data_IF_126961954051
#
_entry.id   IF_126961954051
#
_cell.length_a   1.000
_cell.length_b   1.000
_cell.length_c   1.000
_cell.angle_alpha   90.00
_cell.angle_beta   90.00
_cell.angle_gamma   90.00
#
_symmetry.space_group_name_H-M   'P 1'
#
loop_
_entity.id
_entity.type
_entity.pdbx_description
1 polymer ?
#
# COMPACT_ATOMS: atom_id res chain seq x y z
N UNK A 1 -18.08 -16.18 -5.57
CA UNK A 1 -16.79 -16.04 -6.41
C UNK A 1 -16.18 -14.97 -5.54
N UNK A 2 -15.58 -14.71 -5.00
CA UNK A 2 -14.46 -13.79 -3.95
C UNK A 2 -13.92 -12.99 -5.31
N UNK A 3 -13.45 -11.22 -5.44
CA UNK A 3 -12.78 -10.85 -6.31
C UNK A 3 -11.16 -11.33 -5.80
N UNK A 4 -10.33 -10.77 -7.00
CA UNK A 4 -9.03 -10.83 -7.12
C UNK A 4 -8.86 -10.14 -5.80
N UNK A 5 -8.14 -10.01 -4.52
CA UNK A 5 -7.48 -9.22 -3.39
C UNK A 5 -6.35 -8.21 -3.95
N UNK A 6 -6.95 -6.38 -3.88
CA UNK A 6 -5.63 -5.47 -4.13
C UNK A 6 -5.30 -5.08 -3.01
N UNK A 7 -3.71 -5.24 -3.46
CA UNK A 7 -3.32 -3.90 -2.16
C UNK A 7 -2.88 -2.41 -2.25
N UNK A 8 -2.75 -2.05 -1.72
CA UNK A 8 -2.22 -0.72 -1.94
C UNK A 8 -1.62 0.15 -1.03
N UNK A 9 0.11 0.21 -1.62
CA UNK A 9 0.93 0.94 -0.87
C UNK A 9 0.75 2.49 -0.39
N UNK A 10 1.63 3.03 0.84
CA UNK A 10 1.51 3.85 1.49
C UNK A 10 1.10 5.07 0.51
N UNK A 11 2.12 5.61 -0.38
CA UNK A 11 1.19 6.98 -1.54
C UNK A 11 0.23 6.49 -1.90
N UNK A 12 -0.72 5.47 -1.95
CA UNK A 12 -1.85 5.72 -2.23
C UNK A 12 -2.90 5.91 -0.77
N UNK A 13 -2.15 6.03 0.07
CA UNK A 13 -2.83 6.07 1.40
C UNK A 13 -2.69 7.75 1.71
N UNK A 14 -1.44 8.12 1.27
CA UNK A 14 -1.03 9.92 0.96
C UNK A 14 -1.74 10.55 0.46
N UNK A 15 -2.14 10.32 -0.83
CA UNK A 15 -2.42 10.67 -1.93
C UNK A 15 -4.20 11.04 -1.56
N UNK A 16 -4.68 9.91 -0.87
CA UNK A 16 -6.45 9.97 -0.18
C UNK A 16 -6.50 10.91 0.71
N UNK A 17 -5.29 11.57 1.22
CA UNK A 17 -5.57 12.54 2.70
C UNK A 17 -4.65 13.92 2.40
N UNK A 18 -4.82 14.19 0.88
CA UNK A 18 -3.82 15.56 0.68
C UNK A 18 -4.67 15.98 -0.91
N UNK A 19 -4.37 17.33 -0.67
CA UNK A 19 -5.07 18.02 -1.66
C UNK A 19 -3.60 17.83 -3.30
N UNK A 20 -4.67 16.77 -3.63
CA UNK A 20 -3.33 16.43 -4.88
C UNK A 20 -4.56 16.18 -6.29
N UNK A 21 -3.70 16.47 -7.48
CA UNK A 21 -4.32 15.63 -8.70
C UNK A 21 -4.64 14.16 -8.26
N UNK A 22 -3.67 13.70 -8.09
CA UNK A 22 -4.10 11.75 -7.44
C UNK A 22 -5.11 11.44 -6.18
N UNK A 23 -5.89 12.62 -5.75
CA UNK A 23 -6.75 12.44 -4.13
C UNK A 23 -7.81 11.23 -5.06
N UNK A 24 -8.38 11.94 -5.84
CA UNK A 24 -10.03 11.70 -6.16
C UNK A 24 -9.51 9.93 -6.60
N UNK A 25 -8.54 9.16 -7.20
CA UNK A 25 -7.91 8.13 -7.82
C UNK A 25 -7.62 7.64 -6.77
N UNK A 26 -6.80 7.77 -5.66
CA UNK A 26 -6.84 6.99 -4.63
C UNK A 26 -8.14 7.02 -3.30
N UNK A 27 -9.01 8.02 -3.24
CA UNK A 27 -9.57 8.00 -2.50
C UNK A 27 -10.77 6.61 -3.01
N UNK A 28 -10.69 6.51 -4.22
CA UNK A 28 -11.70 5.54 -5.39
C UNK A 28 -10.78 4.28 -4.97
N UNK A 29 -10.00 4.22 -4.51
CA UNK A 29 -9.12 2.79 -4.63
C UNK A 29 -9.36 2.49 -2.71
N UNK A 30 -9.61 3.72 -2.06
CA UNK A 30 -9.66 3.29 -0.65
C UNK A 30 -11.20 2.45 -0.26
N UNK A 31 -12.31 3.58 -1.07
CA UNK A 31 -13.51 2.77 -1.19
C UNK A 31 -13.98 1.58 -1.69
N UNK A 32 -13.11 1.30 -2.54
CA UNK A 32 -13.15 -0.51 -3.08
C UNK A 32 -13.07 -1.16 -2.17
N UNK A 33 -12.02 -0.53 -0.89
CA UNK A 33 -11.93 -2.14 -0.07
C UNK A 33 -10.92 -2.61 -0.19
N UNK A 34 -9.74 -2.14 -0.64
CA UNK A 34 -8.45 -2.74 -0.72
C UNK A 34 -7.70 -3.45 0.34
N UNK A 35 -6.76 -4.04 0.22
CA UNK A 35 -5.92 -4.57 1.30
C UNK A 35 -5.18 -3.50 1.69
N UNK A 36 -4.21 -3.60 3.06
CA UNK A 36 -2.98 -2.85 3.22
C UNK A 36 -2.31 -3.84 4.45
N UNK A 37 -1.59 -3.07 4.69
CA UNK A 37 -0.35 -3.70 6.16
C UNK A 37 -0.23 -2.53 7.48
N UNK A 38 0.05 -3.24 8.34
CA UNK A 38 0.44 -2.64 9.36
C UNK A 38 1.56 -1.27 8.83
N UNK A 39 2.74 -2.12 8.30
CA UNK A 39 3.70 -1.45 8.08
C UNK A 39 3.78 -0.04 6.68
N UNK A 40 2.59 -0.34 6.03
CA UNK A 40 1.52 0.63 5.21
C UNK A 40 1.62 1.92 6.16
N UNK A 41 0.62 1.58 7.19
CA UNK A 41 0.05 2.38 8.29
C UNK A 41 1.15 3.49 9.11
N UNK A 42 2.33 2.46 9.38
CA UNK A 42 3.30 3.32 10.20
C UNK A 42 3.99 4.15 9.33
N UNK A 43 4.10 3.64 7.99
CA UNK A 43 4.31 4.89 7.16
C UNK A 43 3.70 5.81 6.75
N UNK A 44 2.51 6.08 6.82
CA UNK A 44 1.03 6.99 6.91
C UNK A 44 1.61 8.34 7.97
N UNK A 45 1.58 7.29 8.75
CA UNK A 45 1.78 7.93 10.33
C UNK A 45 3.05 9.13 9.99
N UNK A 46 3.97 8.18 9.50
CA UNK A 46 5.43 8.65 9.91
C UNK A 46 5.43 9.68 9.00
N UNK A 47 5.06 9.64 7.78
CA UNK A 47 4.50 11.35 6.28
C UNK A 47 3.90 12.11 6.88
N UNK A 48 2.74 11.64 7.57
CA UNK A 48 1.99 12.56 8.06
C UNK A 48 2.29 13.48 9.26
N UNK A 49 3.15 13.21 9.33
CA UNK A 49 3.25 14.20 11.47
C UNK A 49 4.99 14.91 10.37
N UNK A 50 5.69 14.30 9.19
CA UNK A 50 7.03 14.46 9.14
C UNK A 50 7.06 15.49 8.03
N UNK A 51 5.76 15.11 7.14
CA UNK A 51 5.65 16.23 5.70
C UNK A 51 4.27 16.63 5.78
N UNK A 52 3.10 15.93 5.75
CA UNK A 52 2.04 17.17 6.01
C UNK A 52 1.49 18.01 7.08
N UNK A 53 2.60 17.92 7.64
CA UNK A 53 1.87 18.74 8.75
C UNK A 53 0.73 18.53 9.70
N UNK A 54 0.46 17.16 10.15
CA UNK A 54 -0.29 16.62 10.64
C UNK A 54 -0.03 16.82 12.14
N UNK A 55 -1.04 17.37 12.81
CA UNK A 55 -1.10 17.16 14.36
C UNK A 55 -1.13 15.66 14.88
N UNK A 56 -0.90 14.94 16.05
CA UNK A 56 -1.57 13.43 16.27
C UNK A 56 -2.84 13.26 16.43
N UNK A 57 -3.68 14.18 16.69
CA UNK A 57 -5.28 13.72 16.49
C UNK A 57 -5.31 13.70 14.89
N UNK A 58 -4.78 14.46 14.01
CA UNK A 58 -5.50 14.43 12.67
C UNK A 58 -4.51 13.42 11.94
N UNK A 59 -3.20 12.35 12.55
CA UNK A 59 -3.03 11.60 12.11
C UNK A 59 -3.86 10.10 13.04
N UNK A 60 -4.40 10.03 13.60
CA UNK A 60 -5.43 8.91 14.18
C UNK A 60 -6.22 9.09 13.53
N UNK A 61 -6.91 10.21 13.46
CA UNK A 61 -8.52 10.51 12.53
C UNK A 61 -8.17 9.71 11.32
N UNK A 62 -7.28 9.64 10.76
CA UNK A 62 -6.79 9.62 9.13
C UNK A 62 -6.63 8.17 9.35
N UNK A 63 -5.73 7.33 10.24
CA UNK A 63 -5.61 6.01 10.63
C UNK A 63 -7.20 5.06 10.90
N UNK A 64 -7.50 5.74 11.65
CA UNK A 64 -9.15 5.50 11.98
C UNK A 64 -10.14 4.88 10.64
N UNK A 65 -9.71 5.93 9.74
CA UNK A 65 -10.50 6.08 8.01
C UNK A 65 -10.30 5.36 7.39
N UNK A 66 -8.75 4.77 7.35
CA UNK A 66 -7.98 4.12 6.49
C UNK A 66 -8.64 2.80 7.51
N UNK A 67 -8.22 2.08 8.28
CA UNK A 67 -9.05 0.86 9.02
C UNK A 67 -10.37 0.48 8.88
N UNK A 68 -11.04 1.70 8.42
CA UNK A 68 -12.49 1.32 8.35
C UNK A 68 -12.38 0.97 6.93
N UNK A 69 -12.40 1.58 6.18
CA UNK A 69 -12.13 1.48 4.57
C UNK A 69 -11.53 -0.02 4.21
N UNK A 70 -10.24 -0.26 4.67
CA UNK A 70 -9.67 -1.11 4.17
C UNK A 70 -9.44 -2.00 4.99
N UNK A 71 -9.74 -3.31 4.13
CA UNK A 71 -9.44 -4.59 4.50
C UNK A 71 -9.31 -6.06 3.84
N UNK A 72 -8.26 -6.71 4.38
CA UNK A 72 -7.53 -6.86 5.46
C UNK A 72 -6.53 -6.17 5.79
N UNK A 73 -5.90 -6.51 6.50
CA UNK A 73 -4.83 -5.22 7.60
C UNK A 73 -3.59 -6.48 8.05
N UNK A 74 -2.58 -6.34 6.88
CA UNK A 74 -2.19 -7.14 7.25
C UNK A 74 -0.89 -7.22 8.16
N UNK A 75 -0.63 -8.24 9.36
CA UNK A 75 0.24 -8.11 10.21
C UNK A 75 1.55 -7.79 9.99
N UNK A 76 2.57 -7.44 10.44
CA UNK A 76 4.16 -7.22 10.04
C UNK A 76 4.45 -8.12 11.62
N UNK A 77 4.97 -9.22 10.90
CA UNK A 77 5.51 -10.26 11.75
C UNK A 77 7.09 -10.86 11.32
N UNK A 78 7.57 -11.37 12.30
CA UNK A 78 9.11 -11.54 11.48
C UNK A 78 8.66 -12.62 10.63
N UNK A 79 7.99 -13.51 10.37
CA UNK A 79 8.05 -14.09 8.36
C UNK A 79 7.78 -13.40 7.85
N UNK A 80 7.42 -12.35 7.77
CA UNK A 80 6.78 -10.95 6.84
C UNK A 80 8.07 -10.24 6.47
N UNK A 81 8.78 -10.10 7.65
CA UNK A 81 10.35 -9.65 7.54
C UNK A 81 11.35 -10.39 6.70
N UNK A 82 11.38 -11.63 7.17
CA UNK A 82 12.54 -12.51 6.52
C UNK A 82 11.65 -12.68 4.94
N UNK A 83 10.37 -12.44 5.09
CA UNK A 83 10.25 -12.78 2.88
C UNK A 83 10.44 -11.48 1.94
N UNK A 84 10.59 -10.31 2.86
CA UNK A 84 10.47 -8.53 2.33
C UNK A 84 11.82 -8.77 2.58
N UNK A 85 13.08 -9.03 3.17
CA UNK A 85 14.07 -8.87 2.51
C UNK A 85 15.02 -9.68 1.60
N UNK A 86 13.92 -11.05 1.26
CA UNK A 86 14.37 -11.68 0.05
C UNK A 86 13.70 -11.19 -1.37
N UNK A 87 12.91 -10.64 -1.23
CA UNK A 87 11.87 -10.25 -1.98
C UNK A 87 12.38 -8.61 -2.65
N UNK A 88 13.11 -7.91 -1.55
CA UNK A 88 13.72 -7.20 -1.99
C UNK A 88 15.32 -7.14 -2.27
N UNK A 89 16.02 -8.30 -2.28
CA UNK A 89 17.33 -8.44 -2.58
C UNK A 89 17.04 -9.00 -3.98
N UNK A 90 15.77 -10.07 -4.48
CA UNK A 90 15.66 -10.67 -5.83
C UNK A 90 15.23 -9.61 -6.38
N UNK A 91 14.54 -8.52 -6.13
CA UNK A 91 13.66 -7.05 -6.78
C UNK A 91 14.56 -6.04 -7.31
N UNK A 92 15.65 -6.10 -5.86
CA UNK A 92 16.47 -4.92 -6.31
C UNK A 92 15.43 -3.20 -5.33
N UNK A 93 14.89 -3.70 -4.57
CA UNK A 93 13.92 -3.38 -4.09
C UNK A 93 14.37 -2.62 -2.78
N UNK A 94 14.14 -1.28 -2.15
CA UNK A 94 13.73 -1.16 -0.75
C UNK A 94 13.51 -2.55 -0.13
N UNK A 95 13.85 -2.17 1.35
CA UNK A 95 13.39 -2.87 2.29
C UNK A 95 11.86 -3.25 2.47
N UNK A 96 11.55 -1.81 2.67
CA UNK A 96 10.73 -1.55 3.15
C UNK A 96 9.00 -2.10 1.82
N UNK A 97 9.78 -1.77 0.76
CA UNK A 97 9.14 -2.13 -0.55
C UNK A 97 8.67 -3.54 -0.47
N UNK A 98 9.71 -4.40 -0.07
CA UNK A 98 10.15 -6.11 -0.11
C UNK A 98 9.30 -6.59 1.16
N UNK A 99 9.35 -5.49 1.83
CA UNK A 99 7.93 -6.08 2.99
C UNK A 99 6.68 -5.91 2.92
N UNK A 100 6.42 -4.47 2.05
CA UNK A 100 5.26 -4.70 1.38
C UNK A 100 4.70 -5.68 0.49
N UNK A 101 5.62 -5.87 -0.58
CA UNK A 101 5.29 -7.01 -1.53
C UNK A 101 5.08 -8.57 -0.56
N UNK A 102 5.65 -8.72 -0.10
CA UNK A 102 5.75 -9.92 1.22
C UNK A 102 3.77 -10.00 2.26
N UNK A 103 3.42 -8.56 2.41
CA UNK A 103 2.33 -8.48 3.08
C UNK A 103 1.32 -8.67 2.09
N UNK A 104 1.22 -8.41 1.02
CA UNK A 104 0.47 -8.42 -0.34
C UNK A 104 0.23 -10.33 -0.75
N UNK A 105 2.02 -10.66 -0.71
CA UNK A 105 1.68 -12.24 -1.44
C UNK A 105 1.27 -12.77 -0.16
N UNK A 106 0.82 -13.07 1.40
CA UNK A 106 0.78 -13.55 2.48
C UNK A 106 -1.04 -13.57 2.40
N UNK A 107 -1.52 -12.47 1.81
CA UNK A 107 -2.76 -12.06 1.66
C UNK A 107 -3.45 -12.72 0.70
N UNK A 108 -2.67 -13.23 -0.65
CA UNK A 108 -3.26 -13.54 -1.70
C UNK A 108 -3.77 -12.22 -2.39
N UNK A 109 -2.76 -11.71 -2.53
CA UNK A 109 -3.49 -10.05 -3.71
C UNK A 109 -2.63 -10.56 -4.95
N UNK A 110 -3.72 -10.14 -6.04
CA UNK A 110 -2.90 -10.48 -7.32
C UNK A 110 -2.56 -8.75 -7.76
N UNK A 111 -3.18 -7.79 -7.38
CA UNK A 111 -2.58 -6.46 -7.80
C UNK A 111 -1.85 -5.77 -6.44
N UNK A 112 -0.99 -5.20 -6.72
CA UNK A 112 -0.46 -3.97 -6.26
C UNK A 112 -0.07 -2.82 -6.35
N UNK A 113 -0.79 -1.81 -5.88
CA UNK A 113 -1.04 -0.47 -6.30
C UNK A 113 -0.16 0.25 -5.41
N UNK A 114 1.00 0.47 -6.69
CA UNK A 114 1.83 1.74 -5.87
C UNK A 114 2.50 2.33 -7.55
N UNK A 115 2.65 3.49 -6.66
CA UNK A 115 3.16 4.86 -7.93
C UNK A 115 4.74 4.78 -7.72
N UNK A 116 5.43 3.80 -6.92
CA UNK A 116 6.75 4.03 -6.16
C UNK A 116 7.67 2.90 -6.71
N UNK A 117 6.94 2.06 -7.29
CA UNK A 117 7.75 0.76 -7.95
C UNK A 117 7.70 0.42 -9.70
N UNK A 118 8.59 -0.49 -10.35
CA UNK A 118 8.10 -0.74 -11.65
C UNK A 118 6.76 -0.97 -11.76
N UNK A 119 6.18 -0.11 -12.34
CA UNK A 119 4.65 -0.39 -13.24
C UNK A 119 5.04 -1.67 -13.99
N UNK A 120 3.45 -3.10 -13.63
CA UNK A 120 4.31 -4.14 -14.70
C UNK A 120 5.28 -5.16 -14.29
N UNK A 121 5.34 -4.95 -12.78
CA UNK A 121 6.64 -5.89 -12.42
C UNK A 121 5.31 -6.83 -11.71
N UNK A 122 6.18 -8.05 -11.88
CA UNK A 122 5.16 -9.48 -11.51
C UNK A 122 6.21 -9.92 -10.65
N UNK A 123 5.52 -9.92 -9.05
CA UNK A 123 6.12 -11.13 -8.12
C UNK A 123 5.79 -12.28 -7.97
N UNK A 124 6.89 -13.42 -7.34
CA UNK A 124 6.85 -14.83 -7.53
C UNK A 124 6.05 -15.23 -8.78
N UNK A 125 5.42 -14.32 -9.59
CA UNK A 125 4.61 -15.16 -10.79
C UNK A 125 3.33 -14.83 -10.58
N UNK A 126 2.69 -14.32 -9.38
CA UNK A 126 1.45 -14.20 -8.81
C UNK A 126 0.72 -12.57 -8.81
N UNK A 127 1.63 -11.58 -8.17
CA UNK A 127 1.28 -10.45 -7.84
C UNK A 127 1.95 -9.29 -8.50
N UNK A 128 1.23 -8.45 -9.29
CA UNK A 128 1.06 -7.60 -10.33
C UNK A 128 1.41 -6.07 -10.08
N UNK A 129 2.41 -5.64 -9.73
CA UNK A 129 2.69 -3.99 -9.52
C UNK A 129 1.83 -3.06 -10.43
N UNK A 130 0.79 -2.28 -10.05
CA UNK A 130 0.21 -1.18 -10.89
C UNK A 130 0.56 -0.17 -10.58
N UNK A 131 0.95 1.39 -11.64
CA UNK A 131 0.38 2.24 -11.23
C UNK A 131 -1.10 2.43 -11.24
N UNK A 132 -1.74 2.88 -10.04
CA UNK A 132 -3.22 3.56 -10.46
C UNK A 132 -3.09 5.55 -10.84
N UNK A 133 -1.98 5.88 -11.45
CA UNK A 133 -2.06 7.27 -11.53
C UNK A 133 -1.64 7.74 -12.45
N UNK A 134 -0.89 6.11 -13.30
CA UNK A 134 -0.27 6.43 -14.93
C UNK A 134 -1.56 6.87 -16.02
N UNK A 135 -1.41 7.39 -16.84
CA UNK A 135 -2.62 7.50 -18.41
C UNK A 135 -2.64 6.35 -18.43
N UNK A 136 -4.42 6.43 -18.76
CA UNK A 136 -5.04 5.38 -19.13
C UNK A 136 -5.39 4.00 -18.28
N UNK A 137 -4.55 3.85 -16.55
CA UNK A 137 -4.76 3.26 -15.68
C UNK A 137 -6.37 2.83 -15.53
N UNK A 138 -6.79 1.87 -15.52
CA UNK A 138 -8.03 1.44 -15.28
C UNK A 138 -8.39 1.98 -13.96
#
# INVERSE_FOLDING_TARGET
VTDPREFVDTNVLIYAFTDDPRSGRAEALLAKGCATSVQALNEFANVGRRKLSMDWRQVREALDAIRTLLKPIAVLDLGTHLAGIELAERYRLSVCDGIMLAAALRLDCVTFWSEDMQDGLVVDGRLTVRNPFAVGSP
#
